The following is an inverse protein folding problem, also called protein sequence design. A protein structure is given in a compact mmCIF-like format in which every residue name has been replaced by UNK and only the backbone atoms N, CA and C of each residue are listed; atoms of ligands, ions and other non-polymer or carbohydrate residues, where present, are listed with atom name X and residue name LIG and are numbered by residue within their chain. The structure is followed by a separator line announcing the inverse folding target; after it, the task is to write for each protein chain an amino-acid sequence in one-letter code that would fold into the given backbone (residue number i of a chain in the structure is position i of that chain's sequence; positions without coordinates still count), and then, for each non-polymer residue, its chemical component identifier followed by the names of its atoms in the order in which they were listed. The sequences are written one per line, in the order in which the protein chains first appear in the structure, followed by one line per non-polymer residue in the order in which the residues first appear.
data_IF_374241202935
#
_entry.id   IF_374241202935
#
_cell.length_a   1.000
_cell.length_b   1.000
_cell.length_c   1.000
_cell.angle_alpha   90.00
_cell.angle_beta   90.00
_cell.angle_gamma   90.00
#
_symmetry.space_group_name_H-M   'P 1'
#
loop_
_entity.id
_entity.type
_entity.pdbx_description
1 polymer ?
#
# COMPACT_ATOMS: atom_id res chain seq x y z
N UNK A 1 3.00 -22.50 8.56
CA UNK A 1 2.41 -21.34 7.75
C UNK A 1 3.12 -19.98 8.81
N UNK A 2 3.64 -19.23 8.02
CA UNK A 2 3.96 -18.01 9.00
C UNK A 2 3.03 -17.13 9.20
N UNK A 3 3.20 -16.12 10.01
CA UNK A 3 2.09 -15.16 10.18
C UNK A 3 1.81 -14.57 9.05
N UNK A 4 3.14 -13.95 8.08
CA UNK A 4 2.91 -13.22 6.76
C UNK A 4 1.80 -13.85 5.80
N UNK A 5 1.99 -15.72 5.79
CA UNK A 5 1.23 -16.49 4.77
C UNK A 5 -0.37 -16.40 5.66
N UNK A 6 -0.33 -16.52 6.32
CA UNK A 6 -1.52 -16.26 7.58
C UNK A 6 -2.64 -15.10 7.09
N UNK A 7 -1.35 -14.00 7.35
CA UNK A 7 -1.91 -12.48 7.20
C UNK A 7 -2.39 -12.39 5.40
N UNK A 8 -1.83 -12.65 4.48
CA UNK A 8 -1.67 -12.70 3.27
C UNK A 8 -3.36 -13.35 2.92
N UNK A 9 -3.20 -14.56 3.28
CA UNK A 9 -4.61 -15.62 2.77
C UNK A 9 -5.75 -14.92 3.46
N UNK A 10 -5.78 -13.82 4.87
CA UNK A 10 -6.73 -13.77 5.47
C UNK A 10 -7.63 -11.94 4.62
N UNK A 11 -6.74 -11.88 3.41
CA UNK A 11 -7.30 -10.36 3.05
C UNK A 11 -8.46 -10.38 2.37
N UNK A 12 -8.84 -11.23 1.80
CA UNK A 12 -10.25 -11.11 1.14
C UNK A 12 -11.54 -11.43 2.23
N UNK A 13 -11.08 -11.57 2.91
CA UNK A 13 -12.38 -11.45 4.66
C UNK A 13 -12.30 -10.46 4.81
N UNK A 14 -11.20 -9.74 4.90
CA UNK A 14 -10.86 -8.01 5.72
C UNK A 14 -11.12 -7.30 5.00
N UNK A 15 -11.30 -7.42 3.49
CA UNK A 15 -11.60 -6.27 2.33
C UNK A 15 -13.45 -6.10 2.35
N UNK A 16 -14.09 -7.93 2.69
CA UNK A 16 -15.10 -7.80 2.54
C UNK A 16 -15.78 -7.48 3.99
N UNK A 17 -15.39 -7.59 4.91
CA UNK A 17 -15.71 -6.77 6.26
C UNK A 17 -15.67 -5.37 6.06
N UNK A 18 -14.40 -4.59 5.97
CA UNK A 18 -14.29 -3.49 5.35
C UNK A 18 -15.32 -2.44 4.55
N UNK A 19 -15.38 -3.09 3.38
CA UNK A 19 -16.26 -3.05 2.25
C UNK A 19 -17.66 -2.17 3.24
N UNK A 20 -18.26 -3.39 4.09
CA UNK A 20 -19.31 -3.43 4.90
C UNK A 20 -19.21 -2.51 5.79
N UNK A 21 -18.27 -2.20 6.17
CA UNK A 21 -18.40 -1.47 8.09
C UNK A 21 -18.23 0.24 7.29
N UNK A 22 -17.57 0.42 5.76
CA UNK A 22 -17.68 2.04 5.11
C UNK A 22 -18.26 2.53 5.33
N UNK A 23 -19.51 2.60 5.45
CA UNK A 23 -20.40 3.82 5.62
C UNK A 23 -20.62 3.96 7.18
N UNK A 24 -20.43 2.97 8.28
CA UNK A 24 -20.48 3.35 9.36
C UNK A 24 -19.52 4.54 9.38
N UNK A 25 -18.36 4.44 8.90
CA UNK A 25 -17.49 5.22 9.32
C UNK A 25 -17.35 6.62 8.84
N UNK A 26 -18.34 6.62 7.82
CA UNK A 26 -18.77 8.55 6.90
C UNK A 26 -18.07 9.27 7.92
N UNK A 27 -18.96 9.58 9.12
CA UNK A 27 -18.86 10.70 9.93
C UNK A 27 -17.51 11.11 10.07
N UNK A 28 -16.32 10.19 10.22
CA UNK A 28 -14.68 10.50 10.66
C UNK A 28 -13.99 10.42 9.53
N UNK A 29 -14.78 9.70 8.45
CA UNK A 29 -13.84 10.00 7.01
C UNK A 29 -13.86 11.38 5.80
N UNK A 30 -13.41 11.58 4.98
CA UNK A 30 -13.69 13.12 4.45
C UNK A 30 -14.60 13.14 3.44
N UNK A 31 -15.39 14.09 3.68
CA UNK A 31 -16.83 14.63 2.84
C UNK A 31 -15.90 15.02 1.32
N UNK A 32 -17.64 15.10 0.47
CA UNK A 32 -17.13 15.30 -0.89
C UNK A 32 -16.61 17.04 -0.68
N UNK A 33 -16.02 17.40 -1.43
CA UNK A 33 -15.33 19.00 -1.17
C UNK A 33 -14.11 19.27 -0.35
N UNK A 34 -14.09 18.88 0.47
CA UNK A 34 -13.17 18.53 1.70
C UNK A 34 -11.75 18.91 1.35
N UNK A 35 -10.74 19.35 1.23
CA UNK A 35 -9.39 19.64 0.87
C UNK A 35 -8.63 18.61 2.27
N UNK A 36 -7.85 17.81 1.82
CA UNK A 36 -7.62 16.66 2.15
C UNK A 36 -6.20 16.18 2.30
N UNK A 37 -5.35 16.20 3.09
CA UNK A 37 -4.02 15.61 3.14
C UNK A 37 -4.08 14.23 3.68
N UNK A 38 -3.71 13.30 2.81
CA UNK A 38 -3.46 11.58 3.59
C UNK A 38 -2.16 11.21 3.71
N UNK A 39 -1.72 11.01 5.00
CA UNK A 39 -0.58 10.65 5.33
C UNK A 39 -0.21 9.54 6.23
N UNK A 40 0.88 8.75 5.97
CA UNK A 40 1.64 7.52 6.85
C UNK A 40 2.93 8.04 6.76
N UNK A 41 3.15 6.42 6.94
CA UNK A 41 4.78 6.07 6.72
C UNK A 41 4.85 4.56 6.25
N UNK A 42 6.02 4.84 5.09
CA UNK A 42 5.86 3.36 4.31
C UNK A 42 5.72 3.08 3.64
N UNK A 43 4.78 1.31 4.15
CA UNK A 43 3.39 1.24 3.29
C UNK A 43 2.16 1.68 3.22
N UNK A 44 2.16 2.62 4.63
CA UNK A 44 1.00 3.62 4.66
C UNK A 44 0.80 5.09 3.98
N UNK A 45 2.26 4.94 3.82
CA UNK A 45 2.31 6.20 2.49
C UNK A 45 2.31 5.62 0.79
N UNK A 46 2.63 4.38 0.90
CA UNK A 46 2.11 4.71 -0.17
C UNK A 46 0.37 4.46 -0.68
N UNK A 47 -0.18 3.58 0.69
CA UNK A 47 -1.46 4.03 0.41
C UNK A 47 -2.03 4.99 0.25
N UNK A 48 -1.93 6.49 1.42
CA UNK A 48 -1.56 7.02 1.03
C UNK A 48 -2.37 7.99 0.04
N UNK A 49 -0.91 7.93 -1.08
CA UNK A 49 -0.73 8.67 -2.71
C UNK A 49 -2.02 7.56 -3.19
N UNK A 50 -2.42 6.19 -3.02
CA UNK A 50 -3.38 5.59 -4.27
C UNK A 50 -4.69 6.38 -3.62
N UNK A 51 -4.97 6.96 -2.73
CA UNK A 51 -6.41 6.98 -1.79
C UNK A 51 -6.10 8.74 -2.29
N UNK A 52 -5.41 9.28 -2.55
CA UNK A 52 -5.39 10.48 -2.94
C UNK A 52 -4.97 10.65 -4.22
N UNK A 53 -5.16 10.19 -5.16
CA UNK A 53 -5.25 9.62 -6.66
C UNK A 53 -6.51 9.46 -6.91
N UNK A 54 -7.44 8.33 -6.06
CA UNK A 54 -8.51 7.56 -5.90
C UNK A 54 -9.89 8.93 -5.74
N UNK A 55 -9.43 10.03 -4.25
CA UNK A 55 -10.24 10.66 -4.53
C UNK A 55 -10.22 12.00 -5.35
N UNK A 56 -9.18 12.41 -6.20
CA UNK A 56 -9.39 13.54 -6.79
C UNK A 56 -9.62 12.62 -8.21
N UNK A 57 -9.27 11.47 -8.86
CA UNK A 57 -9.95 11.05 -10.39
C UNK A 57 -11.36 11.01 -9.59
N UNK A 58 -11.85 10.92 -8.83
CA UNK A 58 -13.33 10.68 -8.29
C UNK A 58 -14.32 12.14 -8.35
N UNK A 59 -14.06 13.20 -8.36
CA UNK A 59 -14.00 13.95 -8.33
C UNK A 59 -14.32 14.82 -6.58
N UNK A 60 -13.84 13.97 -5.91
CA UNK A 60 -14.04 14.41 -4.15
C UNK A 60 -13.35 15.81 -3.28
N UNK A 61 -12.68 16.20 -4.34
CA UNK A 61 -12.25 17.41 -3.60
C UNK A 61 -10.40 17.15 -3.73
N UNK A 62 -9.63 18.36 -3.43
CA UNK A 62 -8.50 18.57 -3.49
C UNK A 62 -7.64 17.34 -2.54
N UNK A 63 -7.05 17.11 -2.61
CA UNK A 63 -6.27 15.63 -2.19
C UNK A 63 -4.92 15.39 -2.23
N UNK A 64 -4.34 15.26 -1.55
CA UNK A 64 -2.66 15.55 -1.44
C UNK A 64 -2.16 14.33 -0.45
N UNK A 65 -0.45 13.61 -1.06
CA UNK A 65 -0.29 12.79 0.09
C UNK A 65 0.94 13.14 0.31
N UNK A 66 1.58 12.67 1.80
CA UNK A 66 2.74 13.07 2.28
C UNK A 66 2.93 11.86 3.40
N UNK A 67 4.32 11.28 2.84
CA UNK A 67 5.01 11.01 4.23
C UNK A 67 4.89 12.14 5.45
N UNK A 68 4.81 11.14 6.66
CA UNK A 68 4.37 12.25 7.70
C UNK A 68 5.73 13.21 8.29
N UNK A 69 6.44 12.43 8.55
CA UNK A 69 7.68 13.38 8.42
C UNK A 69 8.03 14.93 7.68
N UNK A 70 7.33 14.64 6.36
CA UNK A 70 7.78 15.73 5.15
C UNK A 70 6.54 16.55 4.94
N UNK A 71 5.34 16.27 5.66
CA UNK A 71 3.98 16.97 5.82
C UNK A 71 4.38 18.84 5.86
N UNK A 72 3.84 19.39 4.98
CA UNK A 72 4.27 20.73 4.26
C UNK A 72 3.33 21.30 5.57
N UNK A 73 3.94 22.51 6.49
CA UNK A 73 3.29 23.50 7.43
C UNK A 73 2.53 24.53 6.51
N UNK A 74 2.85 25.28 5.84
CA UNK A 74 2.31 26.10 5.17
C UNK A 74 1.28 26.03 4.19
N UNK A 75 0.35 24.56 4.35
CA UNK A 75 -0.90 24.50 3.61
C UNK A 75 -2.13 24.05 4.71
N UNK A 76 -3.08 24.65 4.36
CA UNK A 76 -3.94 24.77 5.49
C UNK A 76 -4.77 23.25 4.27
N UNK A 77 -5.74 22.57 5.43
CA UNK A 77 -6.91 21.53 5.21
C UNK A 77 -7.81 21.36 6.04
N UNK A 78 -8.73 21.34 4.83
CA UNK A 78 -10.15 20.86 6.02
C UNK A 78 -9.73 19.51 7.14
N UNK A 79 -9.15 18.78 6.40
CA UNK A 79 -8.83 17.40 6.99
C UNK A 79 -7.29 16.89 6.90
N UNK A 80 -6.91 16.25 7.88
CA UNK A 80 -5.62 15.30 7.64
C UNK A 80 -6.01 13.72 8.30
N UNK A 81 -5.73 13.24 7.35
CA UNK A 81 -5.74 11.37 7.54
C UNK A 81 -5.23 10.62 7.66
N UNK A 82 -4.40 10.39 9.11
CA UNK A 82 -3.44 9.29 9.01
C UNK A 82 -3.59 8.30 9.22
N UNK A 83 -2.78 7.35 8.10
CA UNK A 83 -2.71 5.56 8.21
C UNK A 83 -1.71 5.76 8.95
N UNK A 84 -1.78 4.37 9.78
CA UNK A 84 -0.95 3.86 10.82
C UNK A 84 -1.10 2.55 11.75
N UNK A 85 -0.84 1.42 10.98
CA UNK A 85 -1.33 0.12 11.25
C UNK A 85 -0.75 0.07 12.94
N UNK A 86 -0.39 0.77 13.53
CA UNK A 86 0.38 0.24 14.96
C UNK A 86 -0.20 1.42 15.67
N UNK A 87 -0.66 2.65 15.07
CA UNK A 87 -0.80 3.39 15.92
C UNK A 87 0.26 3.92 16.93
N UNK A 88 1.43 3.68 16.61
CA UNK A 88 2.58 3.62 17.66
C UNK A 88 4.04 5.04 16.80
N UNK A 89 3.54 4.65 15.51
CA UNK A 89 4.77 5.49 14.71
C UNK A 89 5.01 6.99 15.46
N UNK A 90 6.51 7.76 15.70
CA UNK A 90 6.45 8.53 16.19
C UNK A 90 6.50 9.43 15.42
N UNK A 91 6.21 9.76 14.02
CA UNK A 91 6.45 11.02 13.52
C UNK A 91 4.82 11.04 12.89
N UNK A 92 3.95 10.05 13.14
CA UNK A 92 2.40 9.91 12.81
C UNK A 92 2.13 10.92 13.95
N UNK A 93 2.33 10.36 15.26
CA UNK A 93 1.79 11.21 16.73
C UNK A 93 2.46 12.68 16.69
N UNK A 94 3.68 12.91 16.24
CA UNK A 94 4.06 14.08 16.36
C UNK A 94 3.38 14.86 15.82
N UNK A 95 3.06 14.70 14.19
CA UNK A 95 2.22 15.21 13.84
C UNK A 95 0.64 15.83 13.85
N UNK A 96 -0.05 14.71 14.52
CA UNK A 96 -0.90 14.79 14.98
C UNK A 96 -1.07 15.27 15.92
N UNK A 97 0.00 15.61 16.71
CA UNK A 97 -0.08 16.78 18.28
C UNK A 97 -0.13 17.55 17.58
N UNK A 98 1.07 18.34 16.33
CA UNK A 98 0.55 19.61 15.98
C UNK A 98 -0.20 20.01 15.32
N UNK A 99 -1.03 19.17 14.61
CA UNK A 99 -2.46 19.87 14.38
C UNK A 99 -3.68 19.93 15.33
N UNK A 100 -3.22 19.14 16.27
CA UNK A 100 -4.25 19.55 17.37
C UNK A 100 -4.66 20.56 18.09
N UNK A 101 -5.89 20.77 17.52
CA UNK A 101 -7.17 22.18 17.87
C UNK A 101 -6.71 22.38 16.55
N UNK A 102 -5.88 22.77 15.52
CA UNK A 102 -6.26 23.71 14.44
C UNK A 102 -6.68 22.72 13.01
N UNK A 103 -6.46 21.80 12.62
CA UNK A 103 -6.79 20.92 11.64
C UNK A 103 -7.76 19.71 12.35
N UNK A 104 -8.74 19.22 11.28
CA UNK A 104 -9.65 18.43 12.10
C UNK A 104 -8.62 16.76 11.58
N UNK A 105 -8.13 15.75 12.36
CA UNK A 105 -7.71 14.81 12.13
C UNK A 105 -8.47 13.53 12.59
N UNK A 106 -8.42 12.56 11.12
CA UNK A 106 -8.42 10.85 11.28
C UNK A 106 -7.63 10.22 11.60
N UNK A 107 -7.67 9.20 12.07
CA UNK A 107 -6.53 8.07 11.82
C UNK A 107 -7.08 6.72 11.15
N UNK A 108 -6.32 6.22 10.76
CA UNK A 108 -6.88 4.34 10.59
C UNK A 108 -6.21 3.87 11.17
N UNK A 109 -6.32 2.99 12.32
CA UNK A 109 -5.26 2.17 13.13
C UNK A 109 -6.01 0.75 12.93
N UNK A 110 -5.13 -0.49 13.67
CA UNK A 110 -5.56 -1.59 13.39
C UNK A 110 -5.38 -1.88 15.20
N UNK A 111 -4.58 -1.13 15.60
CA UNK A 111 -4.77 -1.52 17.43
C UNK A 111 -5.83 -0.44 17.99
N UNK A 112 -6.42 -1.15 18.87
CA UNK A 112 -7.38 -0.18 19.61
C UNK A 112 -6.82 0.34 20.97
N UNK A 113 -5.63 -0.05 21.38
CA UNK A 113 -4.82 0.07 22.60
C UNK A 113 -3.33 0.72 22.53
N UNK A 114 -3.79 1.40 21.28
CA UNK A 114 -2.32 2.61 21.27
C UNK A 114 -2.91 4.11 21.44
N UNK A 115 -1.10 5.21 21.17
CA UNK A 115 -1.69 6.05 21.42
C UNK A 115 -1.95 6.84 20.42
N UNK A 116 -2.25 6.96 19.55
CA UNK A 116 -2.98 7.00 17.71
C UNK A 116 -4.52 7.84 18.82
N UNK A 117 -5.21 6.68 19.55
CA UNK A 117 -6.65 6.64 20.13
C UNK A 117 -6.61 8.44 20.59
N UNK A 118 -5.71 8.67 21.32
CA UNK A 118 -5.69 9.99 22.33
C UNK A 118 -4.76 11.61 21.31
N UNK A 119 -4.16 10.75 20.07
CA UNK A 119 -4.02 12.09 19.45
C UNK A 119 -4.98 12.49 18.25
N UNK A 120 -5.53 12.03 17.82
CA UNK A 120 -6.43 12.23 16.60
C UNK A 120 -7.57 12.18 17.39
N UNK A 121 -8.44 13.44 16.70
CA UNK A 121 -9.82 13.71 17.04
C UNK A 121 -11.11 12.35 16.88
N UNK A 122 -10.67 12.01 15.38
CA UNK A 122 -11.66 10.62 15.01
C UNK A 122 -10.69 9.40 15.04
N UNK A 123 -11.05 8.40 15.32
CA UNK A 123 -10.61 7.42 14.73
C UNK A 123 -11.18 6.09 14.00
N UNK A 124 -11.02 5.41 13.38
CA UNK A 124 -11.55 4.22 12.42
C UNK A 124 -10.56 3.24 12.95
N UNK A 125 -11.23 2.39 13.81
CA UNK A 125 -9.89 1.00 14.08
C UNK A 125 -10.61 -0.08 13.26
N UNK A 126 -9.24 -0.70 12.72
CA UNK A 126 -9.93 -1.64 11.99
C UNK A 126 -8.73 -3.12 13.02
N UNK A 127 -9.20 -3.89 13.61
CA UNK A 127 -8.65 -4.42 14.51
C UNK A 127 -8.67 -5.73 13.82
N UNK A 128 -9.39 -6.34 13.07
CA UNK A 128 -9.86 -8.01 11.93
C UNK A 128 -8.58 -7.49 11.83
N UNK A 129 -8.26 -6.55 11.16
CA UNK A 129 -6.63 -6.25 10.09
C UNK A 129 -5.26 -5.74 10.98
N UNK A 130 -5.09 -6.22 12.10
CA UNK A 130 -4.24 -6.15 13.02
C UNK A 130 -2.79 -7.24 12.74
N UNK A 131 -1.62 -6.73 12.12
CA UNK A 131 -0.99 -7.65 11.68
C UNK A 131 0.41 -8.31 12.61
N UNK A 132 0.81 -9.46 12.90
CA UNK A 132 1.85 -9.58 13.45
C UNK A 132 3.38 -9.88 13.38
N UNK A 133 3.05 -9.98 11.73
CA UNK A 133 4.44 -10.11 10.50
C UNK A 133 5.03 -8.19 10.61
N UNK A 134 6.53 -8.06 10.28
CA UNK A 134 6.34 -6.86 10.15
C UNK A 134 6.55 -5.86 9.11
N UNK A 135 6.39 -7.51 8.01
CA UNK A 135 5.82 -7.19 6.72
C UNK A 135 4.54 -6.81 6.67
N UNK A 136 4.25 -5.97 6.28
CA UNK A 136 2.74 -5.08 6.32
C UNK A 136 2.06 -5.63 4.58
N UNK A 137 0.38 -6.46 5.42
CA UNK A 137 0.26 -6.99 3.74
C UNK A 137 -1.34 -6.47 4.10
N UNK A 138 -2.16 -7.15 5.05
CA UNK A 138 -3.67 -6.89 5.69
C UNK A 138 -4.01 -5.80 6.00
N UNK A 139 -3.26 -4.91 6.71
CA UNK A 139 -3.75 -3.46 7.19
C UNK A 139 -3.82 -2.91 5.95
N UNK A 140 -2.98 -2.88 5.14
CA UNK A 140 -2.53 -1.88 4.31
C UNK A 140 -3.84 -2.15 3.10
N UNK A 141 -3.87 -3.23 2.72
CA UNK A 141 -4.75 -3.51 1.58
C UNK A 141 -6.49 -3.43 2.02
N UNK A 142 -6.66 -3.50 2.89
CA UNK A 142 -7.75 -3.43 4.12
C UNK A 142 -8.54 -1.62 4.42
N UNK A 143 -7.64 -1.06 4.69
CA UNK A 143 -7.62 0.13 4.69
C UNK A 143 -7.67 0.71 3.79
N UNK A 144 -6.90 0.75 2.35
CA UNK A 144 -7.57 1.10 1.33
C UNK A 144 -8.84 0.69 0.45
N UNK A 145 -8.87 -0.53 1.02
CA UNK A 145 -10.47 -0.77 0.51
C UNK A 145 -11.71 -0.41 1.26
N UNK A 146 -11.16 -0.11 2.60
CA UNK A 146 -12.42 0.81 3.44
C UNK A 146 -12.50 1.97 2.67
N UNK A 147 -11.43 2.71 2.07
CA UNK A 147 -11.47 4.13 1.69
C UNK A 147 -11.75 4.06 0.61
N UNK A 148 -11.47 3.07 -0.47
CA UNK A 148 -12.28 2.89 -1.92
C UNK A 148 -13.94 3.06 -1.73
N UNK A 149 -14.41 2.07 -0.87
CA UNK A 149 -16.03 1.54 -0.84
C UNK A 149 -16.43 2.65 -0.34
N UNK A 150 -15.95 3.60 0.66
CA UNK A 150 -16.32 5.28 1.12
C UNK A 150 -15.97 5.65 -0.19
N UNK A 151 -15.30 5.97 -1.01
CA UNK A 151 -15.09 6.87 -2.35
C UNK A 151 -16.55 6.06 -3.22
N UNK A 152 -17.23 4.88 -2.93
CA UNK A 152 -18.00 4.43 -3.92
C UNK A 152 -17.25 3.13 -5.59
N UNK A 153 -16.11 3.33 -4.87
CA UNK A 153 -15.10 2.46 -5.51
C UNK A 153 -14.68 1.24 -5.71
N UNK A 154 -15.60 0.30 -4.53
CA UNK A 154 -15.70 -1.04 -4.13
C UNK A 154 -16.28 -1.61 -5.06
N UNK A 155 -15.92 -2.82 -5.28
CA UNK A 155 -17.16 -4.02 -6.05
C UNK A 155 -16.52 -5.15 -5.40
N UNK A 156 -17.86 -6.19 -5.34
CA UNK A 156 -17.81 -7.99 -4.85
C UNK A 156 -16.47 -8.51 -5.81
N UNK A 157 -16.52 -7.98 -6.99
CA UNK A 157 -15.33 -8.43 -8.18
C UNK A 157 -13.54 -7.85 -7.77
N UNK A 158 -13.54 -7.03 -6.64
CA UNK A 158 -12.45 -6.81 -6.09
C UNK A 158 -11.66 -7.78 -5.70
N UNK A 159 -13.12 -8.74 -4.07
CA UNK A 159 -12.95 -9.45 -3.69
C UNK A 159 -12.77 -10.75 -4.20
N UNK A 160 -13.06 -11.34 -5.58
CA UNK A 160 -13.30 -12.24 -6.14
C UNK A 160 -12.03 -12.44 -6.72
N UNK A 161 -11.34 -11.33 -7.60
CA UNK A 161 -10.04 -11.09 -7.62
C UNK A 161 -8.98 -11.78 -6.44
N UNK A 162 -9.14 -10.96 -5.21
CA UNK A 162 -8.34 -11.67 -4.52
C UNK A 162 -7.73 -12.85 -3.95
N UNK A 163 -9.62 -13.70 -3.86
CA UNK A 163 -9.50 -15.08 -3.95
C UNK A 163 -8.50 -15.70 -5.31
N UNK A 164 -8.93 -15.42 -6.68
CA UNK A 164 -8.25 -15.39 -7.71
C UNK A 164 -6.45 -15.09 -7.16
N UNK A 165 -5.83 -14.20 -6.63
CA UNK A 165 -5.01 -14.05 -6.68
C UNK A 165 -4.16 -14.97 -5.66
N UNK A 166 -4.85 -15.45 -4.75
CA UNK A 166 -4.37 -16.77 -3.38
C UNK A 166 -3.97 -17.68 -3.96
N UNK A 167 -5.14 -18.02 -5.07
CA UNK A 167 -5.16 -19.49 -5.52
C UNK A 167 -4.22 -19.89 -7.01
N UNK A 168 -3.94 -18.52 -7.87
CA UNK A 168 -3.19 -18.43 -9.18
C UNK A 168 -1.72 -19.18 -8.96
N UNK A 169 -1.43 -20.04 -9.70
CA UNK A 169 -0.29 -19.93 -9.42
C UNK A 169 0.94 -18.86 -9.88
N UNK A 170 1.84 -18.89 -9.11
CA UNK A 170 2.65 -17.71 -9.72
C UNK A 170 3.48 -17.73 -10.85
N UNK A 171 4.00 -16.98 -11.91
CA UNK A 171 4.19 -16.94 -12.89
C UNK A 171 5.32 -17.97 -12.79
N UNK A 172 6.04 -19.41 -14.09
CA UNK A 172 7.16 -19.71 -13.65
C UNK A 172 8.43 -19.00 -14.14
N UNK A 173 9.75 -19.10 -13.51
CA UNK A 173 10.88 -18.25 -13.77
C UNK A 173 10.75 -17.23 -13.18
N UNK A 174 9.49 -16.64 -12.11
CA UNK A 174 9.69 -15.39 -11.52
C UNK A 174 10.67 -15.39 -9.74
N UNK A 175 10.55 -16.73 -9.91
CA UNK A 175 11.73 -17.02 -8.12
C UNK A 175 12.90 -16.38 -7.94
N UNK A 176 13.20 -16.75 -9.44
CA UNK A 176 15.07 -17.16 -9.67
C UNK A 176 15.65 -15.56 -10.32
N UNK A 177 14.09 -15.01 -10.83
CA UNK A 177 14.72 -13.40 -10.73
C UNK A 177 15.55 -12.10 -9.89
N UNK A 178 16.56 -12.08 -9.93
CA UNK A 178 16.94 -11.12 -9.19
C UNK A 178 16.92 -9.49 -9.23
N UNK A 179 16.33 -9.02 -10.40
CA UNK A 179 15.97 -7.63 -9.99
C UNK A 179 13.93 -7.38 -10.56
N UNK A 180 13.60 -6.65 -9.36
CA UNK A 180 11.93 -6.46 -9.80
C UNK A 180 11.63 -5.30 -10.06
N UNK A 181 10.83 -5.12 -10.95
CA UNK A 181 10.34 -3.26 -11.04
C UNK A 181 9.03 -3.49 -11.21
N UNK A 182 8.26 -2.71 -10.27
CA UNK A 182 6.36 -2.46 -10.31
C UNK A 182 5.99 -0.82 -11.11
N UNK A 183 5.53 -1.51 -11.90
CA UNK A 183 4.87 -0.06 -12.65
C UNK A 183 3.78 -0.24 -12.29
N UNK A 184 2.79 1.40 -12.63
CA UNK A 184 1.69 1.44 -12.02
C UNK A 184 1.06 2.82 -12.60
N UNK A 185 -0.16 3.08 -12.71
CA UNK A 185 -0.67 4.32 -13.51
C UNK A 185 -1.35 4.77 -12.30
N UNK A 186 -1.78 6.41 -12.63
CA UNK A 186 -2.53 6.85 -11.33
C UNK A 186 -2.18 6.35 -10.06
N UNK A 187 -3.80 5.91 -9.49
CA UNK A 187 -3.61 5.49 -8.04
C UNK A 187 -2.73 4.14 -7.89
N UNK A 188 -2.74 3.57 -8.76
CA UNK A 188 -1.76 2.14 -8.84
C UNK A 188 -0.38 2.44 -8.44
N UNK A 189 0.20 3.98 -9.06
CA UNK A 189 1.86 4.39 -8.34
C UNK A 189 2.08 3.96 -6.90
N UNK A 190 1.07 4.19 -6.57
CA UNK A 190 1.17 3.82 -4.97
C UNK A 190 1.34 2.62 -4.40
N UNK A 191 0.37 1.65 -5.38
CA UNK A 191 0.55 0.19 -5.25
C UNK A 191 1.89 -0.33 -5.96
N UNK A 192 2.58 0.17 -6.41
CA UNK A 192 3.78 -0.14 -7.62
C UNK A 192 4.74 0.20 -6.07
N UNK A 193 5.02 1.34 -6.28
CA UNK A 193 5.57 1.33 -4.87
C UNK A 193 5.58 0.52 -3.96
N UNK A 194 4.44 0.11 -2.94
CA UNK A 194 4.27 -0.57 -2.04
C UNK A 194 4.82 -1.77 -2.31
N UNK A 195 4.30 -2.54 -3.67
CA UNK A 195 4.84 -3.61 -4.36
C UNK A 195 6.58 -3.90 -4.30
N UNK A 196 6.54 -2.49 -4.59
CA UNK A 196 8.63 -2.55 -4.19
C UNK A 196 9.04 -3.14 -2.80
N UNK A 197 8.51 -2.10 -1.99
CA UNK A 197 8.39 -2.20 -0.28
C UNK A 197 8.66 -3.78 -0.24
N UNK A 198 7.46 -4.07 -0.56
CA UNK A 198 7.33 -5.66 0.28
C UNK A 198 8.25 -6.30 -0.51
N UNK A 199 8.75 -6.66 -1.76
CA UNK A 199 9.51 -7.23 -2.06
C UNK A 199 11.46 -7.03 -1.85
N UNK A 200 11.51 -5.77 -1.62
CA UNK A 200 12.80 -5.42 -0.72
C UNK A 200 12.76 -5.66 0.73
N UNK A 201 11.34 -5.77 1.43
CA UNK A 201 11.65 -5.96 2.99
C UNK A 201 11.63 -7.77 3.50
N UNK A 202 10.86 -8.23 2.27
CA UNK A 202 10.72 -9.76 2.65
C UNK A 202 11.79 -10.56 1.74
N UNK A 203 12.21 -9.84 0.90
CA UNK A 203 13.17 -10.99 -0.35
C UNK A 203 15.18 -10.47 -0.46
N UNK A 204 14.81 -8.69 0.14
CA UNK A 204 16.50 -8.29 -0.50
C UNK A 204 16.32 -8.29 -1.65
N UNK A 205 15.62 -8.26 -2.38
CA UNK A 205 15.94 -7.93 -4.00
C UNK A 205 16.01 -7.00 -4.47
N UNK A 206 16.93 -6.62 -5.25
CA UNK A 206 16.95 -5.05 -6.31
C UNK A 206 15.65 -4.71 -6.49
N UNK A 207 15.19 -3.92 -6.07
CA UNK A 207 14.02 -3.15 -6.56
C UNK A 207 13.61 -2.01 -6.57
N UNK A 208 13.20 -1.54 -8.00
CA UNK A 208 12.47 -0.50 -8.04
C UNK A 208 11.04 -0.20 -8.41
N UNK A 209 10.63 1.10 -8.65
CA UNK A 209 8.53 1.17 -8.89
C UNK A 209 8.30 2.81 -9.52
N UNK A 210 8.13 2.84 -10.55
CA UNK A 210 7.52 3.82 -11.66
C UNK A 210 6.40 3.84 -11.86
N UNK A 211 5.47 5.28 -11.84
CA UNK A 211 4.91 5.49 -13.03
C UNK A 211 4.76 5.10 -14.56
N UNK A 212 4.29 3.99 -14.61
CA UNK A 212 4.84 3.03 -16.18
C UNK A 212 5.16 3.57 -16.96
N UNK A 213 4.91 4.69 -17.19
CA UNK A 213 5.72 5.77 -18.63
C UNK A 213 6.84 6.02 -18.35
N UNK A 214 6.95 7.17 -17.30
CA UNK A 214 8.43 6.90 -16.68
C UNK A 214 9.65 6.37 -16.97
N UNK A 215 8.80 4.80 -17.12
CA UNK A 215 10.06 3.57 -16.97
C UNK A 215 10.87 3.60 -18.39
N UNK A 216 10.18 4.49 -19.23
CA UNK A 216 10.82 4.49 -20.61
C UNK A 216 11.78 5.27 -20.62
N UNK A 217 12.12 6.30 -19.51
CA UNK A 217 12.67 7.38 -19.72
C UNK A 217 13.88 7.44 -19.01
N UNK A 218 14.74 6.25 -19.09
CA UNK A 218 16.05 5.87 -18.81
C UNK A 218 16.19 4.62 -17.66
N UNK A 219 14.81 4.21 -17.06
CA UNK A 219 14.97 3.32 -15.79
C UNK A 219 15.05 2.40 -16.54
N UNK A 220 14.26 1.88 -17.63
CA UNK A 220 14.06 0.80 -18.53
C UNK A 220 15.60 0.06 -19.10
N UNK A 221 16.76 1.04 -19.00
CA UNK A 221 17.74 0.52 -19.32
C UNK A 221 19.05 -0.38 -18.63
N UNK A 222 18.32 -0.31 -17.38
CA UNK A 222 18.86 -1.57 -17.10
C UNK A 222 18.21 -3.05 -16.26
N UNK A 223 17.32 -3.05 -17.33
CA UNK A 223 16.38 -4.23 -17.16
C UNK A 223 17.05 -5.40 -18.56
N UNK A 224 17.02 -6.55 -17.68
CA UNK A 224 17.79 -7.71 -18.11
C UNK A 224 17.14 -8.76 -18.30
N UNK A 225 17.63 -10.25 -19.08
CA UNK A 225 16.79 -11.59 -18.95
C UNK A 225 16.89 -11.91 -17.07
N UNK A 226 17.67 -11.08 -15.94
CA UNK A 226 17.13 -11.81 -14.76
C UNK A 226 16.31 -10.54 -14.19
N UNK A 227 15.49 -9.90 -14.95
CA UNK A 227 14.62 -8.87 -14.67
C UNK A 227 13.10 -9.06 -15.20
N UNK A 228 12.22 -8.84 -13.80
CA UNK A 228 10.81 -9.05 -13.62
C UNK A 228 10.15 -7.44 -13.66
N UNK A 229 9.45 -7.01 -14.63
CA UNK A 229 8.85 -6.11 -14.68
C UNK A 229 7.13 -6.25 -14.81
N UNK A 230 6.78 -6.02 -13.60
CA UNK A 230 5.14 -6.52 -12.86
C UNK A 230 4.32 -5.02 -13.58
N UNK A 231 3.41 -5.25 -14.15
CA UNK A 231 2.07 -4.25 -14.28
C UNK A 231 1.47 -4.08 -13.12
N UNK A 232 1.41 -3.31 -12.61
CA UNK A 232 -0.43 -3.25 -11.32
C UNK A 232 -1.34 -2.21 -12.43
N UNK A 233 -2.38 -3.47 -13.32
CA UNK A 233 -3.55 -2.34 -13.85
C UNK A 233 -2.65 -2.53 -15.11
N UNK A 234 -3.70 -1.24 -15.99
CA UNK A 234 -3.73 -1.78 -17.46
C UNK A 234 -2.49 -0.53 -17.90
N UNK A 235 -1.55 -1.53 -19.01
CA UNK A 235 -0.32 -1.54 -19.53
C UNK A 235 -0.15 -0.25 -20.52
N UNK A 236 0.21 0.65 -20.44
CA UNK A 236 0.35 1.54 -21.55
C UNK A 236 0.98 1.02 -22.79
N UNK A 237 0.81 1.05 -24.03
CA UNK A 237 0.40 0.91 -25.45
C UNK A 237 2.02 0.51 -25.36
N UNK A 238 2.87 -0.90 -26.17
CA UNK A 238 3.89 -0.81 -26.55
C UNK A 238 5.10 -1.10 -25.52
N UNK A 239 4.55 -1.09 -24.22
CA UNK A 239 5.32 -0.99 -23.08
C UNK A 239 6.18 -2.04 -22.78
N UNK A 240 4.74 -3.53 -22.97
CA UNK A 240 5.14 -5.08 -22.74
C UNK A 240 6.21 -5.18 -23.77
N UNK A 241 6.05 -5.00 -25.33
CA UNK A 241 6.79 -5.41 -26.29
C UNK A 241 8.73 -4.52 -25.93
N UNK A 242 8.28 -3.45 -25.64
CA UNK A 242 9.59 -2.79 -25.07
C UNK A 242 10.82 -2.88 -23.95
N UNK A 243 9.78 -4.19 -23.49
CA UNK A 243 10.89 -4.53 -22.06
C UNK A 243 10.91 -5.97 -22.55
N UNK A 244 10.14 -6.83 -23.35
CA UNK A 244 10.29 -8.15 -23.59
C UNK A 244 11.85 -7.92 -24.88
N UNK A 245 11.84 -6.61 -25.28
CA UNK A 245 13.33 -6.46 -26.09
C UNK A 245 14.43 -6.49 -25.52
N UNK A 246 14.10 -5.84 -23.92
CA UNK A 246 15.67 -5.86 -23.50
C UNK A 246 15.87 -7.14 -22.96
N UNK A 247 15.10 -8.60 -22.78
CA UNK A 247 15.12 -9.56 -22.14
C UNK A 247 14.77 -9.51 -21.21
N UNK A 248 13.62 -8.77 -20.27
CA UNK A 248 13.61 -9.02 -19.31
C UNK A 248 11.59 -9.96 -19.39
N UNK A 249 11.60 -9.91 -17.61
CA UNK A 249 10.08 -10.59 -17.88
C UNK A 249 9.24 -9.69 -17.90
N UNK A 250 8.24 -9.83 -19.16
CA UNK A 250 6.75 -9.18 -18.36
C UNK A 250 5.89 -9.73 -17.89
N UNK A 251 4.77 -9.35 -16.69
CA UNK A 251 4.00 -9.49 -16.10
C UNK A 251 2.86 -8.80 -15.86
N UNK A 252 1.50 -8.64 -16.76
CA UNK A 252 0.93 -7.85 -17.13
C UNK A 252 -0.57 -7.92 -15.73
N UNK A 253 -0.99 -6.79 -15.47
CA UNK A 253 -1.76 -6.79 -14.69
C UNK A 253 -3.06 -7.50 -15.24
N UNK A 254 -3.90 -8.17 -14.86
CA UNK A 254 -4.92 -8.77 -15.31
C UNK A 254 -6.16 -8.91 -13.93
N UNK A 255 -6.04 -8.79 -13.02
CA UNK A 255 -6.60 -8.39 -11.82
C UNK A 255 -6.94 -7.12 -11.60
N UNK A 256 -8.15 -6.96 -10.53
CA UNK A 256 -8.02 -5.73 -9.76
C UNK A 256 -6.61 -5.27 -9.34
N UNK A 257 -6.17 -3.98 -9.66
CA UNK A 257 -4.53 -3.81 -9.17
C UNK A 257 -4.48 -4.18 -8.01
N UNK A 258 -5.35 -3.99 -6.78
CA UNK A 258 -5.27 -4.41 -5.14
C UNK A 258 -4.71 -5.94 -5.17
N UNK A 259 -5.95 -6.79 -6.30
CA UNK A 259 -5.71 -7.95 -5.94
C UNK A 259 -4.35 -8.38 -6.68
N UNK A 260 -3.38 -7.57 -7.33
CA UNK A 260 -2.36 -8.02 -8.06
C UNK A 260 -1.27 -7.69 -7.26
N UNK A 261 -1.27 -6.67 -6.45
CA UNK A 261 -0.38 -6.85 -5.14
C UNK A 261 -0.47 -8.03 -4.71
N UNK A 262 -1.52 -8.62 -4.36
CA UNK A 262 -1.57 -9.92 -3.52
C UNK A 262 -0.70 -10.92 -4.04
N UNK A 263 -0.89 -11.03 -5.29
CA UNK A 263 -0.03 -11.92 -6.04
C UNK A 263 1.79 -11.33 -5.91
N UNK A 264 1.92 -9.76 -5.82
CA UNK A 264 3.33 -9.60 -5.36
C UNK A 264 3.53 -9.84 -4.13
N UNK A 265 2.79 -9.65 -3.14
CA UNK A 265 3.11 -9.89 -1.92
C UNK A 265 3.39 -11.59 -1.81
N UNK A 266 2.95 -12.67 -2.28
CA UNK A 266 2.97 -14.15 -2.23
C UNK A 266 4.40 -13.86 -2.94
N UNK A 267 4.61 -13.55 -4.32
CA UNK A 267 6.07 -13.65 -4.78
C UNK A 267 7.42 -12.83 -3.69
N UNK A 268 7.08 -12.04 -3.52
CA UNK A 268 8.28 -11.96 -2.25
C UNK A 268 8.36 -12.75 -1.07
N UNK A 269 6.99 -13.09 -0.29
CA UNK A 269 7.22 -14.28 1.02
C UNK A 269 8.26 -15.83 -0.35
N UNK A 270 7.94 -16.22 -1.64
CA UNK A 270 8.46 -17.26 -1.99
C UNK A 270 9.71 -16.68 -2.74
N UNK A 271 10.38 -15.49 -3.00
CA UNK A 271 12.10 -15.30 -3.09
C UNK A 271 12.34 -15.55 -1.90
N UNK A 272 11.76 -15.07 -0.59
CA UNK A 272 12.32 -14.39 0.42
C UNK A 272 12.80 -16.56 1.13
N UNK A 273 11.45 -17.35 0.75
CA UNK A 273 11.59 -18.82 0.97
C UNK A 273 12.94 -19.55 0.11
N UNK A 274 12.74 -19.11 -0.68
CA UNK A 274 13.56 -19.76 -1.95
C UNK A 274 15.52 -18.69 -1.25
N UNK A 275 15.73 -17.62 -0.89
CA UNK A 275 16.59 -17.28 -0.56
C UNK A 275 17.15 -17.75 1.32
N UNK A 276 16.29 -18.50 1.48
CA UNK A 276 16.32 -19.02 3.51
C UNK A 276 15.90 -17.65 4.00
N UNK A 277 15.18 -16.78 3.80
CA UNK A 277 14.88 -15.73 4.90
C UNK A 277 13.93 -15.94 5.44
N UNK A 278 13.80 -14.77 6.83
CA UNK A 278 12.18 -14.83 7.33
C UNK A 278 11.49 -13.60 6.70
N UNK A 279 10.15 -13.97 6.01
CA UNK A 279 9.66 -12.59 5.78
C UNK A 279 9.34 -12.02 7.24
N UNK A 280 8.79 -12.87 8.33
CA UNK A 280 8.25 -12.24 9.20
C UNK A 280 9.00 -10.85 9.93
N UNK A 281 10.48 -11.69 10.06
CA UNK A 281 11.34 -10.98 10.77
C UNK A 281 12.14 -10.44 9.96
N UNK A 282 12.06 -9.97 8.69
CA UNK A 282 13.13 -9.43 8.16
C UNK A 282 14.19 -8.47 8.81
N UNK A 283 15.53 -8.52 8.53
CA UNK A 283 16.41 -7.97 9.32
C UNK A 283 16.40 -6.20 9.36
N UNK A 284 16.77 -5.18 10.35
CA UNK A 284 17.39 -4.21 10.72
C UNK A 284 15.86 -3.66 10.15
N UNK A 285 14.61 -4.57 10.16
CA UNK A 285 13.09 -3.70 10.45
C UNK A 285 12.23 -4.33 12.04
N UNK A 286 11.77 -3.07 12.13
CA UNK A 286 10.69 -3.48 13.07
C UNK A 286 9.23 -2.91 12.54
N UNK A 287 8.22 -4.01 13.86
CA UNK A 287 7.08 -3.57 13.41
C UNK A 287 6.20 -2.38 13.26
N UNK A 288 6.97 -1.29 13.96
CA UNK A 288 6.72 0.14 14.21
C UNK A 288 7.44 0.72 14.34
N UNK A 289 8.54 1.83 13.69
CA UNK A 289 10.14 3.29 14.51
C UNK A 289 8.95 3.77 14.83
N UNK A 290 10.13 3.63 16.59
CA UNK A 290 9.58 4.63 17.59
C UNK A 290 10.94 5.31 17.67
N UNK A 291 11.08 6.47 17.59
CA UNK A 291 12.19 7.30 17.66
C UNK A 291 12.29 7.40 19.77
N UNK A 292 13.61 7.49 19.72
CA UNK A 292 13.74 7.94 20.74
C UNK A 292 14.14 9.38 20.96
N UNK A 293 13.44 9.96 22.00
CA UNK A 293 13.13 11.43 22.40
C UNK A 293 14.39 11.77 22.60
N UNK A 294 14.95 12.95 22.08
CA UNK A 294 16.13 13.58 21.89
C UNK A 294 16.71 13.77 23.50
#
# INVERSE_FOLDING_TARGET
MTHVEDELTSQPGCWTRAAAEAAGHAHALPAAGERVAIVGCGTSYFMAQAVAALREGSGQGETDAFAASEFPRGRSYDRVVALTRSGTTTEVLDLLGQLKGSTRTTALTADPATPVMAAADEVVVLDFADERSVVQTRFATTALTLLRAHLGLHTDAVVADAHTALTTPLPEGLVECTQFTFLGRGWTVGLASEAGLKMREASLAWTEAYPAMEYRHGPISITTHGTATWMLGAAPEGLAEQVRETGGLWVPGTLDPLAELVRVQRLAVAVAGARGLDPDQPRHLTRSVILARP
#
